data_IF_263093301494
#
_entry.id   IF_263093301494
#
_cell.length_a   1.000
_cell.length_b   1.000
_cell.length_c   1.000
_cell.angle_alpha   90.00
_cell.angle_beta   90.00
_cell.angle_gamma   90.00
#
_symmetry.space_group_name_H-M   'P 1'
#
loop_
_entity.id
_entity.type
_entity.pdbx_description
1 polymer ?
#
# COMPACT_ATOMS: atom_id res chain seq x y z
N UNK A 1 -35.55 -79.02 51.06
CA UNK A 1 -35.60 -77.44 49.92
C UNK A 1 -34.83 -76.58 50.82
N UNK A 2 -33.81 -76.85 50.26
CA UNK A 2 -32.67 -75.61 51.06
C UNK A 2 -32.13 -75.06 49.17
N UNK A 3 -32.70 -73.73 49.20
CA UNK A 3 -32.21 -72.84 48.36
C UNK A 3 -32.26 -71.58 49.36
N UNK A 4 -30.68 -71.22 50.01
CA UNK A 4 -30.07 -70.64 50.65
C UNK A 4 -30.12 -69.14 49.80
N UNK A 5 -29.57 -68.31 50.80
CA UNK A 5 -28.90 -66.93 50.71
C UNK A 5 -28.34 -66.67 49.93
N UNK A 6 -27.49 -67.18 49.67
CA UNK A 6 -26.39 -67.72 48.32
C UNK A 6 -26.53 -66.84 47.37
N UNK A 7 -27.72 -66.96 46.75
CA UNK A 7 -28.37 -67.01 45.38
C UNK A 7 -28.95 -65.66 45.44
N UNK A 8 -29.67 -64.77 46.10
CA UNK A 8 -29.86 -63.53 46.29
C UNK A 8 -29.02 -62.65 46.50
N UNK A 9 -27.91 -62.96 47.32
CA UNK A 9 -26.88 -62.90 47.16
C UNK A 9 -25.90 -62.29 45.83
N UNK A 10 -25.87 -62.56 45.02
CA UNK A 10 -25.12 -63.42 43.49
C UNK A 10 -25.74 -62.29 42.76
N UNK A 11 -27.02 -62.01 42.79
CA UNK A 11 -27.87 -61.53 41.76
C UNK A 11 -28.31 -59.88 42.17
N UNK A 12 -27.77 -59.63 43.32
CA UNK A 12 -28.07 -58.12 44.06
C UNK A 12 -26.73 -57.99 43.74
N UNK A 13 -25.60 -58.41 43.91
CA UNK A 13 -24.20 -58.23 43.10
C UNK A 13 -23.93 -58.04 41.60
N UNK A 14 -24.45 -58.48 41.41
CA UNK A 14 -24.38 -58.80 39.85
C UNK A 14 -25.33 -56.94 39.05
N UNK A 15 -26.45 -56.93 39.62
CA UNK A 15 -27.30 -55.16 39.90
C UNK A 15 -26.22 -54.19 39.84
N UNK A 16 -25.68 -54.58 40.66
CA UNK A 16 -24.83 -53.15 41.04
C UNK A 16 -23.65 -52.73 40.20
N UNK A 17 -22.85 -53.99 39.88
CA UNK A 17 -22.07 -54.38 38.16
C UNK A 17 -22.35 -53.63 37.26
N UNK A 18 -24.00 -53.93 36.97
CA UNK A 18 -23.87 -52.79 35.69
C UNK A 18 -24.28 -51.93 35.92
N UNK A 19 -25.37 -51.61 37.10
CA UNK A 19 -25.32 -50.37 37.60
C UNK A 19 -24.06 -49.16 37.58
N UNK A 20 -22.77 -49.56 37.91
CA UNK A 20 -21.46 -49.17 37.92
C UNK A 20 -21.08 -49.03 36.31
N UNK A 21 -21.51 -50.06 35.77
CA UNK A 21 -20.92 -49.64 34.29
C UNK A 21 -21.70 -48.74 33.49
N UNK A 22 -23.25 -48.89 33.64
CA UNK A 22 -24.00 -47.90 32.90
C UNK A 22 -23.43 -46.85 33.13
N UNK A 23 -23.08 -46.09 34.37
CA UNK A 23 -22.68 -44.85 35.03
C UNK A 23 -21.55 -44.56 34.22
N UNK A 24 -20.61 -45.13 34.31
CA UNK A 24 -18.99 -45.34 33.69
C UNK A 24 -19.19 -44.30 31.57
N UNK A 25 -19.97 -45.61 31.45
CA UNK A 25 -20.09 -45.29 30.10
C UNK A 25 -21.51 -44.19 29.95
N UNK A 26 -22.45 -43.60 30.79
CA UNK A 26 -22.73 -42.37 30.65
C UNK A 26 -21.82 -41.08 30.56
N UNK A 27 -20.69 -41.13 31.93
CA UNK A 27 -20.22 -40.35 31.99
C UNK A 27 -19.14 -40.66 30.95
N UNK A 28 -18.40 -41.00 30.31
CA UNK A 28 -17.67 -41.33 29.16
C UNK A 28 -17.90 -41.03 28.41
N UNK A 29 -19.68 -40.88 27.73
CA UNK A 29 -20.25 -40.45 26.58
C UNK A 29 -20.84 -38.87 26.78
N UNK A 30 -20.51 -38.65 28.01
CA UNK A 30 -20.69 -36.99 28.32
C UNK A 30 -19.20 -36.58 28.02
N UNK A 31 -18.52 -36.58 28.04
CA UNK A 31 -16.96 -36.27 28.46
C UNK A 31 -16.80 -36.06 26.87
N UNK A 32 -17.03 -37.16 25.88
CA UNK A 32 -16.59 -37.10 24.44
C UNK A 32 -17.64 -36.32 23.91
N UNK A 33 -18.93 -35.89 23.89
CA UNK A 33 -19.72 -34.73 23.65
C UNK A 33 -19.33 -33.61 23.89
N UNK A 34 -18.76 -33.54 24.91
CA UNK A 34 -18.02 -32.09 25.53
C UNK A 34 -17.12 -32.01 24.69
N UNK A 35 -15.73 -32.99 24.62
CA UNK A 35 -14.60 -32.75 23.87
C UNK A 35 -14.96 -32.17 22.64
N UNK A 36 -16.33 -32.89 21.98
CA UNK A 36 -16.66 -32.68 20.03
C UNK A 36 -17.01 -30.85 20.42
N UNK A 37 -17.76 -30.55 21.20
CA UNK A 37 -17.88 -29.25 21.29
C UNK A 37 -16.91 -28.05 21.77
N UNK A 38 -16.35 -28.41 22.52
CA UNK A 38 -14.90 -27.71 22.65
C UNK A 38 -13.96 -27.58 21.45
N UNK A 39 -13.95 -28.65 20.13
CA UNK A 39 -13.55 -28.82 19.38
C UNK A 39 -14.06 -27.47 18.56
N UNK A 40 -15.21 -27.93 18.32
CA UNK A 40 -16.26 -26.99 17.45
C UNK A 40 -16.10 -25.63 17.57
N UNK A 41 -15.89 -25.27 18.94
CA UNK A 41 -15.62 -23.53 19.30
C UNK A 41 -14.34 -23.22 18.98
N UNK A 42 -13.43 -24.34 19.08
CA UNK A 42 -11.71 -23.82 18.70
C UNK A 42 -11.53 -23.53 17.46
N UNK A 43 -12.53 -24.48 17.03
CA UNK A 43 -12.44 -24.23 14.95
C UNK A 43 -13.24 -22.99 14.36
N UNK A 44 -13.82 -22.80 15.69
CA UNK A 44 -15.46 -21.73 15.10
C UNK A 44 -14.27 -20.34 14.99
N UNK A 45 -13.84 -20.28 16.97
CA UNK A 45 -13.25 -19.22 16.98
C UNK A 45 -11.32 -19.03 15.95
N UNK A 46 -10.78 -19.68 15.65
CA UNK A 46 -9.89 -19.90 14.26
C UNK A 46 -9.92 -19.50 13.00
N UNK A 47 -11.48 -19.40 12.78
CA UNK A 47 -12.27 -19.39 11.90
C UNK A 47 -12.51 -17.67 11.78
N UNK A 48 -13.04 -17.35 12.94
CA UNK A 48 -13.33 -15.75 13.30
C UNK A 48 -12.41 -14.68 13.27
N UNK A 49 -11.15 -15.65 13.73
CA UNK A 49 -9.54 -14.91 13.60
C UNK A 49 -9.40 -14.42 12.32
N UNK A 50 -9.22 -15.35 11.48
CA UNK A 50 -8.60 -15.55 10.53
C UNK A 50 -9.89 -14.70 9.45
N UNK A 51 -11.07 -14.48 9.57
CA UNK A 51 -11.75 -13.69 8.94
C UNK A 51 -11.47 -12.31 8.90
N UNK A 52 -11.32 -11.91 10.45
CA UNK A 52 -10.94 -10.49 11.23
C UNK A 52 -9.21 -10.04 10.58
N UNK A 53 -8.28 -10.70 10.64
CA UNK A 53 -7.51 -11.04 9.90
C UNK A 53 -7.43 -10.79 8.44
N UNK A 54 -7.80 -11.33 7.35
CA UNK A 54 -8.01 -10.65 6.06
C UNK A 54 -9.02 -9.94 6.08
N UNK A 55 -10.00 -9.08 6.84
CA UNK A 55 -10.34 -8.03 6.98
C UNK A 55 -9.72 -6.90 6.73
N UNK A 56 -8.66 -7.06 8.28
CA UNK A 56 -7.63 -5.77 8.54
C UNK A 56 -6.36 -5.52 7.10
N UNK A 57 -6.46 -6.78 6.60
CA UNK A 57 -5.21 -6.71 5.45
C UNK A 57 -5.93 -6.00 4.27
N UNK A 58 -7.10 -6.46 4.22
CA UNK A 58 -7.70 -5.90 3.14
C UNK A 58 -8.01 -4.37 3.64
N UNK A 59 -8.16 -3.85 4.70
CA UNK A 59 -8.49 -2.47 5.06
C UNK A 59 -6.80 -1.94 5.16
N UNK A 60 -5.66 -2.30 5.87
CA UNK A 60 -4.65 -1.83 5.47
C UNK A 60 -4.02 -1.77 3.80
N UNK A 61 -4.45 -2.91 3.06
CA UNK A 61 -4.15 -2.14 1.61
C UNK A 61 -4.92 -1.33 0.78
N UNK A 62 -5.92 -1.27 1.23
CA UNK A 62 -7.02 0.23 0.73
C UNK A 62 -6.77 1.33 1.17
N UNK A 63 -6.19 1.18 2.36
CA UNK A 63 -5.20 2.79 2.90
C UNK A 63 -3.93 3.27 2.55
N UNK A 64 -2.91 2.08 2.50
CA UNK A 64 -2.00 2.55 1.50
C UNK A 64 -2.47 2.95 -0.38
N UNK A 65 -3.32 2.28 -0.81
CA UNK A 65 -3.46 2.43 -1.98
C UNK A 65 -3.81 4.05 -1.96
N UNK A 66 -5.14 4.19 -0.88
CA UNK A 66 -5.82 5.92 -1.07
C UNK A 66 -4.71 6.72 -0.88
N UNK A 67 -3.71 6.48 0.31
CA UNK A 67 -2.54 7.60 0.78
C UNK A 67 -1.70 7.63 -0.51
N UNK A 68 -1.28 6.29 -1.16
CA UNK A 68 -0.55 6.61 -2.76
C UNK A 68 -0.94 7.72 -3.90
N UNK A 69 -2.63 7.22 -3.74
CA UNK A 69 -2.86 8.12 -5.00
C UNK A 69 -3.20 9.50 -4.42
N UNK A 70 -3.19 9.65 -2.96
CA UNK A 70 -3.80 11.27 -2.71
C UNK A 70 -2.09 11.88 -2.97
N UNK A 71 -0.80 11.53 -2.21
CA UNK A 71 0.34 11.95 -3.39
C UNK A 71 0.38 11.80 -4.35
N UNK A 72 0.36 11.22 -5.26
CA UNK A 72 0.45 11.14 -6.57
C UNK A 72 -0.41 12.41 -6.86
N UNK A 73 -1.31 12.69 -6.70
CA UNK A 73 -2.16 13.84 -6.58
C UNK A 73 -2.01 15.49 -6.60
N UNK A 74 -1.27 15.36 -5.38
CA UNK A 74 -0.51 16.33 -4.39
C UNK A 74 0.81 17.00 -5.24
N UNK A 75 1.57 15.56 -5.34
CA UNK A 75 2.37 15.49 -6.39
C UNK A 75 2.32 16.32 -8.03
N UNK A 76 1.28 15.92 -8.65
CA UNK A 76 0.96 16.22 -10.15
C UNK A 76 0.29 17.78 -9.79
N UNK A 77 -0.36 18.46 -8.56
CA UNK A 77 -0.35 19.41 -8.70
C UNK A 77 0.01 20.59 -8.19
N UNK A 78 1.18 19.97 -7.55
CA UNK A 78 2.11 20.90 -7.13
C UNK A 78 3.32 21.27 -8.10
N UNK A 79 3.31 20.21 -8.86
CA UNK A 79 4.06 20.06 -10.73
C UNK A 79 3.12 21.01 -11.39
N UNK A 80 2.05 21.37 -11.34
CA UNK A 80 1.04 22.04 -11.88
C UNK A 80 1.08 23.46 -11.33
N UNK A 81 0.99 23.36 -10.47
CA UNK A 81 1.44 25.05 -9.85
C UNK A 81 2.37 25.48 -9.95
N UNK A 82 3.73 25.25 -10.21
CA UNK A 82 4.97 25.32 -10.31
C UNK A 82 4.95 26.10 -11.96
N UNK A 83 4.00 25.21 -12.81
CA UNK A 83 4.56 25.65 -14.23
C UNK A 83 3.27 26.94 -14.49
N UNK A 84 1.91 26.88 -13.97
CA UNK A 84 1.35 28.13 -14.07
C UNK A 84 1.18 29.05 -12.74
N UNK A 85 2.43 29.07 -12.26
CA UNK A 85 2.89 30.28 -11.35
C UNK A 85 2.89 31.87 -12.04
N UNK A 86 2.32 32.51 -11.76
CA UNK A 86 2.83 33.99 -12.61
C UNK A 86 3.94 34.26 -12.28
N UNK A 87 4.68 34.63 -13.70
CA UNK A 87 5.94 35.07 -13.89
C UNK A 87 5.77 36.63 -13.57
N UNK A 88 6.58 37.37 -13.13
CA UNK A 88 7.34 38.86 -13.70
C UNK A 88 7.46 38.80 -15.13
N UNK A 89 7.61 39.88 -15.48
CA UNK A 89 8.33 40.37 -16.70
C UNK A 89 9.43 40.11 -17.06
N UNK A 90 10.04 40.72 -15.56
CA UNK A 90 11.59 40.45 -15.42
C UNK A 90 11.65 39.18 -15.53
N UNK A 91 11.31 38.42 -14.53
CA UNK A 91 11.52 36.67 -14.78
C UNK A 91 11.04 36.31 -16.03
N UNK A 92 10.87 36.40 -16.79
CA UNK A 92 9.98 36.18 -18.13
C UNK A 92 11.20 36.53 -19.34
N UNK A 93 11.80 37.79 -19.32
CA UNK A 93 12.66 38.26 -19.74
C UNK A 93 14.33 37.84 -19.81
N UNK A 94 14.63 37.68 -18.38
CA UNK A 94 15.46 36.87 -17.89
C UNK A 94 15.73 35.23 -18.40
N UNK A 95 14.65 34.86 -18.17
CA UNK A 95 14.47 33.85 -18.54
C UNK A 95 14.70 33.22 -20.05
N UNK A 96 14.12 34.46 -20.95
CA UNK A 96 14.67 33.98 -22.64
C UNK A 96 15.82 34.58 -23.17
N UNK A 97 16.39 35.40 -22.04
CA UNK A 97 17.93 35.22 -22.47
C UNK A 97 18.78 34.13 -21.99
N UNK A 98 18.56 33.16 -20.74
CA UNK A 98 19.30 32.42 -20.51
C UNK A 98 18.98 31.17 -21.19
N UNK A 99 18.03 30.95 -21.62
CA UNK A 99 17.58 29.50 -22.37
C UNK A 99 17.21 29.67 -23.86
N UNK A 100 16.86 30.54 -24.44
CA UNK A 100 17.08 30.76 -25.40
C UNK A 100 17.96 31.78 -25.86
N UNK A 101 18.61 31.84 -25.63
CA UNK A 101 20.22 32.83 -26.27
C UNK A 101 20.71 31.91 -26.69
N UNK A 102 21.30 31.99 -28.12
CA UNK A 102 22.39 31.37 -28.40
C UNK A 102 23.88 32.94 -28.28
N UNK A 103 24.50 32.13 -27.88
CA UNK A 103 25.99 32.95 -27.97
C UNK A 103 26.72 33.40 -29.40
N UNK A 104 26.30 34.54 -29.50
CA UNK A 104 26.62 35.35 -30.58
C UNK A 104 28.59 35.15 -30.41
N UNK A 105 29.09 34.38 -31.51
CA UNK A 105 30.51 34.39 -31.93
C UNK A 105 30.71 35.53 -33.05
N UNK A 106 31.75 36.56 -32.54
CA UNK A 106 31.80 37.10 -33.46
C UNK A 106 32.91 36.47 -35.02
N UNK A 107 32.62 36.07 -35.88
CA UNK A 107 32.89 35.51 -37.32
C UNK A 107 34.24 36.54 -37.31
N UNK A 108 35.28 36.15 -36.99
CA UNK A 108 37.07 36.88 -37.33
C UNK A 108 37.44 36.61 -38.81
N UNK A 109 36.93 35.58 -39.38
CA UNK A 109 37.52 34.77 -40.62
C UNK A 109 36.53 35.50 -41.65
N UNK A 110 37.85 36.44 -42.36
CA UNK A 110 36.85 37.31 -43.87
C UNK A 110 36.29 36.40 -44.48
N UNK A 111 36.51 35.01 -45.06
CA UNK A 111 36.24 34.36 -45.82
C UNK A 111 34.98 33.80 -45.30
N UNK A 112 34.20 33.72 -44.49
CA UNK A 112 32.90 33.16 -43.60
C UNK A 112 32.18 34.40 -44.06
N UNK A 113 32.60 36.06 -44.13
CA UNK A 113 32.23 37.17 -44.12
C UNK A 113 30.66 37.28 -45.70
N UNK A 114 29.87 37.92 -46.04
CA UNK A 114 28.99 37.96 -46.83
C UNK A 114 30.46 39.30 -47.22
N UNK A 115 29.86 38.67 -49.18
CA UNK A 115 31.78 39.35 -50.01
C UNK A 115 30.55 41.02 -50.38
N UNK A 116 29.53 41.00 -50.13
CA UNK A 116 28.63 42.05 -50.91
C UNK A 116 29.05 43.53 -50.97
N UNK A 117 28.65 44.16 -51.71
CA UNK A 117 29.37 45.83 -51.72
C UNK A 117 28.23 46.27 -50.47
N UNK A 118 29.14 46.83 -49.80
CA UNK A 118 28.87 47.36 -48.62
C UNK A 118 27.68 48.75 -48.43
N UNK A 119 26.86 48.90 -48.31
CA UNK A 119 26.17 50.63 -48.84
C UNK A 119 27.13 51.69 -47.64
N UNK A 120 26.77 52.63 -47.95
CA UNK A 120 28.04 53.74 -47.32
C UNK A 120 27.64 53.53 -46.08
N UNK A 121 28.61 53.95 -45.11
CA UNK A 121 27.98 54.02 -44.11
C UNK A 121 27.71 55.43 -43.02
N UNK A 122 28.08 55.87 -44.13
CA UNK A 122 27.73 57.72 -43.49
C UNK A 122 26.35 57.87 -43.19
N UNK A 123 26.22 58.47 -41.73
CA UNK A 123 25.12 58.51 -41.44
C UNK A 123 24.40 57.58 -40.05
N UNK A 124 25.31 56.16 -40.86
CA UNK A 124 24.84 54.96 -39.90
C UNK A 124 25.18 55.33 -38.19
N UNK A 125 24.48 54.94 -37.07
CA UNK A 125 25.06 54.73 -35.90
C UNK A 125 25.57 53.41 -35.86
N UNK A 126 27.23 53.81 -35.68
CA UNK A 126 28.24 52.33 -35.55
C UNK A 126 28.55 52.03 -33.96
N UNK A 127 28.62 50.87 -33.67
CA UNK A 127 29.25 50.61 -32.35
C UNK A 127 30.69 50.95 -32.12
N UNK A 128 30.95 51.57 -31.48
CA UNK A 128 32.76 52.27 -31.11
C UNK A 128 33.29 50.74 -29.81
N UNK A 129 32.58 50.59 -29.71
CA UNK A 129 32.90 49.42 -28.71
C UNK A 129 31.74 47.98 -28.71
N UNK A 130 32.11 47.02 -28.96
CA UNK A 130 31.59 45.55 -29.14
C UNK A 130 32.55 44.68 -27.58
N UNK A 131 31.73 44.94 -26.69
CA UNK A 131 32.20 43.96 -25.53
C UNK A 131 31.78 42.28 -25.45
N UNK A 132 32.32 41.31 -25.18
CA UNK A 132 31.56 40.03 -25.41
C UNK A 132 30.63 39.86 -24.33
#
# INVERSE_FOLDING_TARGET
MSGGPAKLMTATQSILSIRQQAHIHEMSSRQDSDFARLEQLLQEERRNRREADEQAEQADERAKLERRNRQEAESRAQIEGKKTKPTTFEEYIRACHTLLSKSLRIQTDKSLSTQGSITSPKNKPCPTLLKP
#
